data_IF_240201969662
#
_entry.id   IF_240201969662
#
_cell.length_a   1.000
_cell.length_b   1.000
_cell.length_c   1.000
_cell.angle_alpha   90.00
_cell.angle_beta   90.00
_cell.angle_gamma   90.00
#
_symmetry.space_group_name_H-M   'P 1'
#
loop_
_entity.id
_entity.type
_entity.pdbx_description
1 polymer ?
#
# COMPACT_ATOMS: atom_id res chain seq x y z
N UNK A 1 -22.97 32.15 -27.48
CA UNK A 1 -23.24 30.85 -27.54
C UNK A 1 -24.19 30.55 -28.87
N UNK A 2 -23.38 29.52 -29.57
CA UNK A 2 -23.99 28.96 -30.63
C UNK A 2 -25.25 27.78 -30.34
N UNK A 3 -26.39 28.08 -31.08
CA UNK A 3 -27.12 26.88 -30.85
C UNK A 3 -26.80 25.83 -31.06
N UNK A 4 -27.46 24.83 -30.21
CA UNK A 4 -27.54 23.60 -30.84
C UNK A 4 -28.03 23.05 -31.92
N UNK A 5 -27.87 23.01 -33.23
CA UNK A 5 -28.47 22.67 -34.51
C UNK A 5 -28.13 20.50 -34.20
N UNK A 6 -29.44 20.38 -34.17
CA UNK A 6 -29.64 19.20 -34.57
C UNK A 6 -28.09 17.53 -34.42
N UNK A 7 -27.64 17.61 -33.49
CA UNK A 7 -27.22 15.96 -33.28
C UNK A 7 -28.46 14.95 -32.87
N UNK A 8 -28.46 14.50 -34.42
CA UNK A 8 -29.69 13.18 -34.41
C UNK A 8 -29.24 12.31 -32.94
N UNK A 9 -30.02 12.18 -32.14
CA UNK A 9 -29.85 11.05 -31.12
C UNK A 9 -29.87 9.79 -31.48
N UNK A 10 -28.87 9.44 -31.97
CA UNK A 10 -29.03 7.44 -32.50
C UNK A 10 -29.09 7.03 -31.12
N UNK A 11 -30.07 6.56 -30.45
CA UNK A 11 -30.46 5.68 -29.92
C UNK A 11 -29.61 4.49 -29.76
N UNK A 12 -28.77 4.90 -28.46
CA UNK A 12 -27.60 3.24 -28.33
C UNK A 12 -28.90 2.44 -28.56
N UNK A 13 -28.41 1.44 -29.77
CA UNK A 13 -29.02 0.04 -30.07
C UNK A 13 -28.69 -0.64 -28.45
N UNK A 14 -29.71 -0.72 -27.82
CA UNK A 14 -29.43 -1.21 -26.68
C UNK A 14 -29.04 -2.73 -26.99
N UNK A 15 -27.97 -3.60 -27.10
CA UNK A 15 -28.02 -4.97 -27.14
C UNK A 15 -29.18 -5.41 -26.89
N UNK A 16 -30.09 -6.54 -27.51
CA UNK A 16 -31.37 -6.83 -26.95
C UNK A 16 -30.73 -7.70 -26.15
N UNK A 17 -31.03 -7.39 -24.57
CA UNK A 17 -30.26 -8.09 -23.36
C UNK A 17 -31.46 -9.64 -23.10
N UNK A 18 -32.65 -9.52 -24.07
CA UNK A 18 -32.87 -11.39 -24.33
C UNK A 18 -32.13 -12.11 -24.61
N UNK A 19 -30.98 -11.57 -25.91
CA UNK A 19 -30.33 -12.82 -26.46
C UNK A 19 -28.72 -12.83 -25.46
N UNK A 20 -28.78 -12.54 -24.47
CA UNK A 20 -27.47 -12.92 -24.33
C UNK A 20 -27.80 -12.20 -22.28
N UNK A 21 -28.21 -13.89 -22.07
CA UNK A 21 -28.86 -13.96 -20.65
C UNK A 21 -27.59 -13.63 -19.49
N UNK A 22 -27.09 -12.54 -19.72
CA UNK A 22 -25.89 -12.46 -18.65
C UNK A 22 -26.84 -11.45 -17.54
N UNK A 23 -27.07 -11.77 -16.15
CA UNK A 23 -26.95 -11.23 -15.20
C UNK A 23 -26.55 -9.61 -15.44
N UNK A 24 -27.51 -8.76 -14.81
CA UNK A 24 -26.44 -7.38 -14.58
C UNK A 24 -26.04 -7.31 -13.12
N UNK A 25 -24.35 -6.99 -12.68
CA UNK A 25 -24.01 -7.64 -11.86
C UNK A 25 -23.89 -6.52 -10.60
N UNK A 26 -24.88 -5.07 -11.27
CA UNK A 26 -25.68 -4.13 -10.24
C UNK A 26 -27.06 -4.03 -10.69
N UNK A 27 -27.73 -4.33 -9.22
CA UNK A 27 -29.27 -4.80 -9.83
C UNK A 27 -29.57 -3.41 -9.72
N UNK A 28 -30.50 -3.62 -10.20
CA UNK A 28 -31.24 -2.39 -11.56
C UNK A 28 -30.38 -1.92 -12.46
N UNK A 29 -29.37 -1.80 -13.11
CA UNK A 29 -29.00 -1.27 -14.08
C UNK A 29 -28.38 -2.50 -15.48
N UNK A 30 -28.22 -1.99 -16.09
CA UNK A 30 -27.45 -2.61 -17.52
C UNK A 30 -25.76 -2.95 -17.68
N UNK A 31 -25.70 -2.99 -16.41
CA UNK A 31 -24.11 -3.03 -15.78
C UNK A 31 -23.58 -4.72 -16.46
N UNK A 32 -22.98 -4.79 -17.81
CA UNK A 32 -22.49 -6.07 -17.64
C UNK A 32 -21.04 -6.10 -16.48
N UNK A 33 -20.42 -7.59 -16.39
CA UNK A 33 -19.44 -8.19 -15.67
C UNK A 33 -18.02 -7.01 -16.16
N UNK A 34 -17.83 -7.16 -17.54
CA UNK A 34 -16.72 -6.49 -18.38
C UNK A 34 -16.77 -4.93 -17.82
N UNK A 35 -17.67 -4.34 -17.95
CA UNK A 35 -17.71 -3.10 -17.43
C UNK A 35 -17.69 -2.96 -16.32
N UNK A 36 -18.20 -3.04 -15.13
CA UNK A 36 -17.75 -3.15 -13.76
C UNK A 36 -16.09 -3.73 -13.40
N UNK A 37 -15.70 -4.60 -14.08
CA UNK A 37 -14.46 -4.68 -14.04
C UNK A 37 -13.37 -3.73 -14.35
N UNK A 38 -13.80 -3.24 -15.80
CA UNK A 38 -13.09 -1.61 -16.44
C UNK A 38 -12.55 -0.52 -15.44
N UNK A 39 -14.27 -0.41 -14.92
CA UNK A 39 -14.53 1.02 -13.77
C UNK A 39 -13.57 0.20 -12.85
N UNK A 40 -13.45 -0.96 -12.12
CA UNK A 40 -12.21 -1.05 -10.34
C UNK A 40 -11.17 -1.15 -11.39
N UNK A 41 -10.34 -1.60 -12.51
CA UNK A 41 -9.00 -1.78 -13.01
C UNK A 41 -8.96 -0.48 -13.04
N UNK A 42 -9.86 0.70 -13.61
CA UNK A 42 -9.23 1.69 -14.15
C UNK A 42 -9.40 2.87 -13.03
N UNK A 43 -10.39 2.63 -11.84
CA UNK A 43 -10.03 3.28 -10.45
C UNK A 43 -9.01 2.86 -9.85
N UNK A 44 -8.29 1.35 -9.59
CA UNK A 44 -7.56 1.57 -8.51
C UNK A 44 -5.97 0.61 -9.16
N UNK A 45 -6.48 0.13 -10.36
CA UNK A 45 -4.75 -0.13 -10.96
C UNK A 45 -4.13 1.27 -11.62
N UNK A 46 -5.20 1.71 -12.28
CA UNK A 46 -4.68 3.11 -13.20
C UNK A 46 -4.69 4.94 -12.09
N UNK A 47 -5.36 4.76 -11.37
CA UNK A 47 -5.75 5.96 -10.49
C UNK A 47 -6.42 7.20 -11.57
N UNK A 48 -7.50 6.27 -12.37
CA UNK A 48 -8.61 7.22 -13.03
C UNK A 48 -9.97 7.76 -11.79
N UNK A 49 -9.50 9.12 -11.94
CA UNK A 49 -10.91 9.72 -10.83
C UNK A 49 -12.07 9.76 -11.82
N UNK A 50 -13.13 9.39 -10.59
CA UNK A 50 -14.55 9.43 -11.38
C UNK A 50 -14.81 10.15 -12.54
N UNK A 51 -14.49 11.38 -12.15
CA UNK A 51 -14.48 12.40 -13.25
C UNK A 51 -13.83 12.67 -14.56
N UNK A 52 -12.89 11.82 -14.61
CA UNK A 52 -11.83 11.43 -16.07
C UNK A 52 -12.46 10.20 -16.38
N UNK A 53 -13.10 9.42 -15.37
CA UNK A 53 -13.69 8.07 -16.13
C UNK A 53 -15.10 8.81 -16.88
N UNK A 54 -15.60 9.46 -16.25
CA UNK A 54 -17.26 10.17 -16.95
C UNK A 54 -16.87 10.70 -18.03
N UNK A 55 -15.32 11.50 -18.60
CA UNK A 55 -15.33 11.96 -19.90
C UNK A 55 -14.96 10.80 -20.36
N UNK A 56 -14.41 10.13 -20.09
CA UNK A 56 -14.00 8.73 -21.06
C UNK A 56 -15.07 8.19 -21.33
N UNK A 57 -16.19 7.78 -20.85
CA UNK A 57 -17.52 7.38 -20.89
C UNK A 57 -18.23 8.10 -22.23
N UNK A 58 -18.17 9.32 -21.79
CA UNK A 58 -18.92 10.32 -22.92
C UNK A 58 -17.90 9.86 -24.40
N UNK A 59 -16.92 10.22 -24.19
CA UNK A 59 -15.72 10.00 -25.76
C UNK A 59 -16.25 8.50 -26.31
N UNK A 60 -16.71 7.40 -25.78
CA UNK A 60 -16.79 6.05 -25.85
C UNK A 60 -18.94 6.72 -25.97
N UNK A 61 -19.50 7.79 -26.11
CA UNK A 61 -20.98 8.07 -26.36
C UNK A 61 -21.71 6.94 -25.85
N UNK A 62 -21.29 6.82 -24.45
CA UNK A 62 -22.22 6.69 -22.66
C UNK A 62 -22.08 7.36 -22.33
N UNK A 63 -23.24 7.85 -21.82
CA UNK A 63 -23.98 8.96 -20.92
C UNK A 63 -23.69 8.12 -18.96
N UNK A 64 -22.67 8.51 -18.14
CA UNK A 64 -22.93 8.00 -17.32
C UNK A 64 -22.34 9.65 -16.29
N UNK A 65 -23.33 9.62 -14.82
CA UNK A 65 -23.07 10.60 -13.93
C UNK A 65 -22.10 10.04 -13.14
N UNK A 66 -20.96 11.04 -12.18
CA UNK A 66 -20.07 10.52 -11.17
C UNK A 66 -20.91 9.28 -10.46
N UNK A 67 -22.05 10.00 -9.80
CA UNK A 67 -22.83 9.07 -9.01
C UNK A 67 -23.02 7.70 -9.58
N UNK A 68 -23.59 7.38 -10.24
CA UNK A 68 -23.56 6.49 -10.78
C UNK A 68 -22.42 5.26 -11.27
N UNK A 69 -20.97 5.75 -11.63
CA UNK A 69 -20.36 5.39 -11.37
C UNK A 69 -19.72 4.77 -10.04
N UNK A 70 -19.84 5.58 -9.07
CA UNK A 70 -19.21 5.73 -7.68
C UNK A 70 -20.15 4.55 -7.34
N UNK A 71 -21.48 4.65 -7.36
CA UNK A 71 -23.01 3.50 -6.84
C UNK A 71 -22.23 2.11 -7.58
N UNK A 72 -21.49 1.92 -8.56
CA UNK A 72 -21.30 1.11 -9.43
C UNK A 72 -20.14 0.44 -8.63
N UNK A 73 -19.00 1.04 -8.34
CA UNK A 73 -17.78 0.92 -7.63
C UNK A 73 -18.25 0.21 -6.18
N UNK A 74 -19.05 0.97 -5.62
CA UNK A 74 -19.51 0.66 -4.60
C UNK A 74 -20.29 -0.97 -4.26
N UNK A 75 -21.39 -1.31 -5.36
CA UNK A 75 -21.36 -2.44 -5.53
C UNK A 75 -20.66 -4.00 -5.84
N UNK A 76 -19.51 -2.94 -6.60
CA UNK A 76 -17.97 -4.00 -7.37
C UNK A 76 -17.58 -4.17 -5.75
N UNK A 77 -17.36 -3.72 -4.79
CA UNK A 77 -17.34 -3.87 -3.38
C UNK A 77 -17.50 -4.57 -2.90
N UNK A 78 -18.81 -4.50 -2.54
CA UNK A 78 -19.93 -4.94 -1.79
C UNK A 78 -20.13 -6.59 -2.64
N UNK A 79 -19.70 -7.07 -3.88
CA UNK A 79 -19.52 -8.08 -4.26
C UNK A 79 -18.09 -8.95 -4.04
N UNK A 80 -17.08 -8.41 -4.07
CA UNK A 80 -16.20 -9.06 -3.45
C UNK A 80 -15.75 -8.72 -1.88
N UNK A 81 -16.54 -8.50 -1.71
CA UNK A 81 -16.51 -8.76 0.04
C UNK A 81 -16.51 -10.32 0.38
N UNK A 82 -16.50 -11.12 -0.23
CA UNK A 82 -16.96 -12.59 -0.10
C UNK A 82 -15.48 -13.02 -0.51
N UNK A 83 -14.51 -12.08 -0.84
CA UNK A 83 -13.07 -12.54 -1.48
C UNK A 83 -12.52 -12.42 -0.40
N UNK A 84 -12.59 -11.21 0.63
CA UNK A 84 -11.36 -10.76 1.56
C UNK A 84 -10.67 -11.67 2.26
N UNK A 85 -11.95 -12.83 3.05
CA UNK A 85 -10.83 -13.67 3.43
C UNK A 85 -9.79 -14.77 2.69
N UNK A 86 -10.42 -15.27 1.79
CA UNK A 86 -9.13 -16.02 0.71
C UNK A 86 -8.05 -14.96 0.40
N UNK A 87 -8.34 -13.53 0.21
CA UNK A 87 -7.02 -12.70 -0.12
C UNK A 87 -6.19 -12.54 0.88
N UNK A 88 -6.83 -12.44 2.01
CA UNK A 88 -5.91 -12.22 3.60
C UNK A 88 -5.08 -13.83 3.77
N UNK A 89 -6.04 -14.79 3.27
CA UNK A 89 -5.16 -15.88 3.74
C UNK A 89 -3.94 -15.84 2.45
N UNK A 90 -4.06 -15.78 1.52
CA UNK A 90 -2.89 -15.56 0.38
C UNK A 90 -1.87 -14.37 1.07
N UNK A 91 -2.14 -13.77 1.39
CA UNK A 91 -1.49 -12.65 2.14
C UNK A 91 -0.39 -13.05 3.15
N UNK A 92 -1.63 -13.53 4.22
CA UNK A 92 -0.63 -14.26 5.51
C UNK A 92 -0.06 -15.06 5.12
N UNK A 93 -0.28 -15.74 3.87
CA UNK A 93 1.01 -17.36 3.67
C UNK A 93 2.24 -17.67 4.49
N UNK A 94 2.12 -18.53 5.34
CA UNK A 94 3.28 -18.99 6.24
C UNK A 94 4.13 -19.03 5.94
N UNK A 95 5.09 -18.45 6.14
CA UNK A 95 6.80 -18.77 6.17
C UNK A 95 7.09 -17.56 4.74
N UNK A 96 5.91 -16.44 4.61
CA UNK A 96 6.01 -15.90 3.37
C UNK A 96 6.52 -14.49 4.29
N UNK A 97 7.45 -13.46 3.22
CA UNK A 97 7.93 -12.35 4.06
C UNK A 97 6.24 -11.53 3.42
N UNK A 98 6.26 -10.76 4.76
CA UNK A 98 5.25 -9.56 4.36
C UNK A 98 5.80 -8.04 4.65
N UNK A 99 5.25 -7.01 4.47
CA UNK A 99 5.59 -5.87 4.10
C UNK A 99 4.11 -4.71 4.72
N UNK A 100 4.52 -3.96 5.88
CA UNK A 100 3.56 -3.21 6.37
C UNK A 100 3.73 -1.83 6.67
N UNK A 101 3.13 -0.83 6.30
CA UNK A 101 3.40 0.19 6.44
C UNK A 101 2.04 1.50 6.41
N UNK A 102 1.99 2.04 7.25
CA UNK A 102 0.90 2.91 7.38
C UNK A 102 0.95 4.11 6.90
N UNK A 103 -0.42 5.03 6.97
CA UNK A 103 -0.04 6.40 6.02
C UNK A 103 -1.70 7.03 6.50
N UNK A 104 -1.56 8.17 6.94
CA UNK A 104 -3.00 9.13 7.32
C UNK A 104 -3.74 9.91 5.60
N UNK A 105 -4.94 9.61 6.26
CA UNK A 105 -5.57 10.31 5.20
C UNK A 105 -6.88 10.84 5.91
N UNK A 106 -6.85 11.93 5.20
CA UNK A 106 -8.26 13.23 5.52
C UNK A 106 -9.28 12.73 5.57
N UNK A 107 -10.41 12.02 6.49
CA UNK A 107 -11.77 11.80 6.05
C UNK A 107 -12.76 12.43 6.61
N UNK A 108 -13.63 12.65 5.40
CA UNK A 108 -14.49 13.63 6.00
C UNK A 108 -15.90 12.90 6.77
N UNK A 109 -16.08 13.55 8.07
CA UNK A 109 -16.52 12.75 9.13
C UNK A 109 -18.05 13.96 9.35
N UNK A 110 -19.12 13.47 9.04
CA UNK A 110 -20.39 13.95 9.65
C UNK A 110 -20.94 13.92 10.79
N UNK A 111 -20.69 15.19 12.30
CA UNK A 111 -21.13 14.75 13.57
C UNK A 111 -22.46 14.19 13.41
N UNK A 112 -23.24 14.06 14.73
CA UNK A 112 -24.75 13.79 14.89
C UNK A 112 -25.60 15.34 14.95
N UNK A 113 -24.99 16.29 14.81
CA UNK A 113 -25.38 17.63 14.82
C UNK A 113 -25.47 18.06 12.78
N UNK A 114 -24.52 17.20 12.31
CA UNK A 114 -24.79 17.28 10.75
C UNK A 114 -23.85 18.39 10.29
N UNK A 115 -22.90 18.46 11.21
CA UNK A 115 -21.76 19.11 10.87
C UNK A 115 -20.07 18.26 10.23
N UNK A 116 -19.87 18.86 9.74
CA UNK A 116 -18.66 18.76 8.36
C UNK A 116 -17.01 18.92 9.10
N UNK A 117 -17.05 17.66 9.73
CA UNK A 117 -15.24 17.73 10.35
C UNK A 117 -14.13 16.62 9.41
N UNK A 118 -12.98 16.74 9.15
CA UNK A 118 -12.27 16.37 8.93
C UNK A 118 -11.02 15.57 9.78
N UNK A 119 -11.46 14.27 9.75
CA UNK A 119 -10.30 13.48 11.10
C UNK A 119 -9.75 12.60 10.12
N UNK A 120 -7.92 12.79 10.76
CA UNK A 120 -6.79 12.17 10.39
C UNK A 120 -7.45 10.20 10.81
N UNK A 121 -7.16 9.82 9.77
CA UNK A 121 -7.85 8.05 9.92
C UNK A 121 -6.47 7.90 8.81
N UNK A 122 -6.14 6.45 9.36
CA UNK A 122 -4.92 5.77 8.97
C UNK A 122 -5.58 4.48 7.63
N UNK A 123 -4.81 4.00 6.57
CA UNK A 123 -4.56 3.30 5.98
C UNK A 123 -3.42 2.50 6.25
N UNK A 124 -3.46 1.25 6.42
CA UNK A 124 -2.89 0.37 6.48
C UNK A 124 -2.42 -0.28 4.96
N UNK A 125 -1.30 -0.40 4.98
CA UNK A 125 -1.11 -1.47 3.77
C UNK A 125 -0.34 -2.23 3.82
N UNK A 126 -0.45 -3.62 3.29
CA UNK A 126 0.02 -4.67 3.91
C UNK A 126 0.12 -5.34 2.19
N UNK A 127 1.56 -6.19 2.15
CA UNK A 127 2.38 -6.28 1.09
C UNK A 127 2.58 -7.35 0.89
N UNK A 128 2.30 -8.69 0.40
CA UNK A 128 2.79 -10.10 0.37
C UNK A 128 3.62 -10.09 -1.17
N UNK A 129 4.79 -9.95 -1.45
CA UNK A 129 5.62 -9.83 -3.06
C UNK A 129 5.77 -11.22 -3.48
N UNK A 130 6.17 -12.36 -2.91
CA UNK A 130 5.67 -13.95 -3.07
C UNK A 130 4.30 -13.96 -3.61
N UNK A 131 3.57 -13.70 -2.72
CA UNK A 131 2.12 -13.98 -3.36
C UNK A 131 1.08 -13.08 -4.37
N UNK A 132 2.07 -12.03 -4.59
CA UNK A 132 1.65 -10.63 -5.23
C UNK A 132 0.60 -9.89 -4.72
N UNK A 133 -0.26 -10.24 -3.72
CA UNK A 133 -1.19 -9.30 -2.93
C UNK A 133 -0.63 -8.42 -2.18
N UNK A 134 -2.03 -7.53 -2.48
CA UNK A 134 -1.36 -5.60 -1.67
C UNK A 134 -3.44 -5.85 -1.25
N UNK A 135 -2.96 -5.37 0.15
CA UNK A 135 -4.21 -5.37 1.62
C UNK A 135 -4.17 -3.72 1.86
N UNK A 136 -5.39 -3.19 1.88
CA UNK A 136 -5.69 -2.21 2.75
C UNK A 136 -6.46 -2.23 3.45
N UNK A 137 -6.15 -2.05 4.99
CA UNK A 137 -7.21 -1.91 5.97
C UNK A 137 -6.63 -0.46 6.47
N UNK A 138 -8.60 -0.12 6.42
CA UNK A 138 -8.66 1.40 6.85
C UNK A 138 -9.12 1.24 8.66
N UNK A 139 -8.52 2.16 9.31
CA UNK A 139 -8.76 1.89 10.66
C UNK A 139 -8.03 3.37 11.77
N UNK A 140 -7.80 3.18 12.42
CA UNK A 140 -7.29 4.23 13.65
C UNK A 140 -5.45 3.98 13.37
N UNK A 141 -4.90 4.48 14.15
CA UNK A 141 -2.82 4.10 14.18
C UNK A 141 -2.74 3.23 15.12
N UNK A 142 -4.30 2.97 16.22
CA UNK A 142 -3.75 2.18 16.99
C UNK A 142 -3.04 1.03 17.04
N UNK A 143 -2.07 0.41 17.67
CA UNK A 143 -1.64 -0.99 17.61
C UNK A 143 -2.34 -2.29 17.80
N UNK A 144 -3.78 -2.04 18.18
CA UNK A 144 -4.95 -3.14 18.14
C UNK A 144 -5.45 -3.25 16.68
N UNK A 145 -5.52 -2.47 16.40
CA UNK A 145 -6.05 -2.44 14.49
C UNK A 145 -4.99 -3.62 13.82
N UNK A 146 -3.29 -3.41 13.54
CA UNK A 146 -2.45 -4.47 12.78
C UNK A 146 -2.83 -5.70 13.44
N UNK A 147 -2.64 -5.56 15.12
CA UNK A 147 -2.66 -6.89 15.62
C UNK A 147 -3.74 -7.79 15.60
N UNK A 148 -4.94 -7.55 15.71
CA UNK A 148 -5.94 -8.57 15.05
C UNK A 148 -5.87 -8.80 13.83
N UNK A 149 -5.64 -7.73 12.96
CA UNK A 149 -5.29 -8.70 11.39
C UNK A 149 -4.51 -9.44 11.33
N UNK A 150 -3.41 -9.32 11.99
CA UNK A 150 -1.76 -9.93 11.50
C UNK A 150 -2.38 -11.19 12.90
N UNK A 151 -2.78 -11.00 13.33
CA UNK A 151 -3.04 -12.12 14.23
C UNK A 151 -1.79 -12.85 14.57
N UNK A 152 -1.40 -14.37 14.73
CA UNK A 152 -0.98 -15.20 14.88
C UNK A 152 0.40 -15.28 13.62
N UNK A 153 0.20 -13.86 13.11
CA UNK A 153 1.05 -14.40 11.42
C UNK A 153 2.73 -15.06 11.95
N UNK A 154 2.85 -16.15 10.81
CA UNK A 154 4.19 -16.91 10.83
C UNK A 154 4.89 -16.79 9.79
N UNK A 155 6.33 -16.53 9.59
CA UNK A 155 7.07 -15.53 8.80
C UNK A 155 7.93 -14.35 9.41
N UNK A 156 8.45 -13.43 8.05
CA UNK A 156 9.08 -12.32 8.10
C UNK A 156 7.95 -11.03 8.00
N UNK A 157 7.87 -10.24 9.17
CA UNK A 157 6.69 -9.10 9.17
C UNK A 157 8.44 -7.91 9.17
N UNK A 158 8.03 -7.31 7.40
CA UNK A 158 8.93 -5.97 7.71
C UNK A 158 8.04 -5.07 7.75
N UNK A 159 8.66 -3.21 8.86
CA UNK A 159 7.79 -2.29 8.86
C UNK A 159 9.14 -1.28 9.50
N UNK A 160 8.03 -0.29 9.68
CA UNK A 160 9.37 0.75 9.84
C UNK A 160 9.69 0.52 11.63
N UNK A 161 9.84 1.24 12.41
CA UNK A 161 10.24 1.17 13.63
C UNK A 161 9.30 1.39 14.51
N UNK A 162 8.28 1.79 14.02
CA UNK A 162 6.56 2.50 14.62
C UNK A 162 6.51 1.47 15.98
N UNK A 163 5.91 1.93 16.72
CA UNK A 163 5.79 1.08 18.73
C UNK A 163 4.57 0.05 18.05
N UNK A 164 3.52 0.05 17.29
CA UNK A 164 2.95 -0.78 17.26
C UNK A 164 3.03 -2.05 16.26
N UNK A 165 4.16 -1.98 16.26
CA UNK A 165 4.84 -3.39 15.57
C UNK A 165 5.82 -4.22 16.58
N UNK A 166 6.17 -3.50 17.68
CA UNK A 166 7.20 -4.18 19.00
C UNK A 166 6.40 -5.08 19.56
N UNK A 167 5.00 -5.57 19.15
CA UNK A 167 4.56 -6.93 19.90
C UNK A 167 4.54 -7.85 18.97
N UNK A 168 5.06 -7.61 17.65
CA UNK A 168 5.35 -8.73 17.24
C UNK A 168 6.70 -9.65 17.05
N UNK A 169 7.57 -8.86 17.92
CA UNK A 169 8.69 -9.16 18.52
C UNK A 169 9.11 -10.28 19.40
N UNK A 170 7.62 -10.89 19.88
CA UNK A 170 7.63 -11.44 21.16
C UNK A 170 6.55 -12.79 20.10
N UNK A 171 6.30 -12.78 19.08
CA UNK A 171 6.02 -13.51 18.86
C UNK A 171 6.73 -14.66 18.22
N UNK A 172 6.72 -16.23 18.93
CA UNK A 172 7.97 -17.02 18.26
C UNK A 172 8.15 -17.49 16.81
N UNK A 173 7.16 -17.45 16.18
CA UNK A 173 6.79 -18.03 14.41
C UNK A 173 7.21 -16.70 13.88
N UNK A 174 6.89 -15.42 14.13
CA UNK A 174 7.01 -14.27 13.56
C UNK A 174 9.00 -13.61 13.90
N UNK A 175 9.46 -13.44 12.43
CA UNK A 175 10.29 -12.49 12.66
C UNK A 175 10.49 -11.12 12.07
N UNK A 176 10.22 -10.18 13.29
CA UNK A 176 9.82 -8.81 12.90
C UNK A 176 11.49 -8.04 12.62
N UNK A 177 11.43 -7.17 11.39
CA UNK A 177 12.44 -6.52 10.72
C UNK A 177 11.94 -5.31 10.61
N UNK A 178 13.24 -4.57 10.72
CA UNK A 178 13.20 -3.06 10.38
C UNK A 178 13.39 -2.77 9.11
N UNK A 179 12.96 -1.80 8.15
CA UNK A 179 13.00 -1.76 7.03
C UNK A 179 14.31 -0.64 7.13
N UNK A 180 15.07 -0.77 6.51
CA UNK A 180 16.82 0.22 5.82
C UNK A 180 16.02 1.52 5.03
N UNK A 181 15.31 1.58 4.43
CA UNK A 181 14.56 2.61 3.78
C UNK A 181 14.01 4.06 4.83
N UNK A 182 13.19 3.84 5.75
CA UNK A 182 12.76 4.38 7.22
C UNK A 182 13.61 4.81 8.14
N UNK A 183 14.90 4.14 8.10
CA UNK A 183 15.83 4.07 8.93
C UNK A 183 16.96 4.97 8.60
N UNK A 184 17.60 4.85 7.20
CA UNK A 184 17.71 5.91 6.32
C UNK A 184 17.32 7.33 6.01
N UNK A 185 15.85 7.29 6.35
CA UNK A 185 15.52 9.04 5.84
C UNK A 185 15.53 9.40 7.23
N UNK A 186 15.52 8.92 8.53
CA UNK A 186 15.90 9.84 10.02
C UNK A 186 17.41 10.35 9.49
N UNK A 187 18.20 9.81 8.65
CA UNK A 187 19.81 10.29 8.97
C UNK A 187 19.48 11.38 7.92
N UNK A 188 18.98 11.07 6.76
CA UNK A 188 19.15 12.26 5.84
C UNK A 188 18.05 13.50 6.31
N UNK A 189 17.53 13.41 7.09
CA UNK A 189 16.38 14.56 7.48
C UNK A 189 17.59 15.27 8.67
N UNK A 190 18.37 14.27 9.38
CA UNK A 190 19.17 14.72 10.81
C UNK A 190 20.30 15.92 9.75
N UNK A 191 21.04 15.30 8.63
CA UNK A 191 22.23 15.79 7.86
C UNK A 191 21.77 16.77 6.98
N UNK A 192 20.34 16.97 6.59
CA UNK A 192 19.81 18.19 5.67
C UNK A 192 19.26 19.03 7.12
N UNK A 193 18.60 18.93 7.84
CA UNK A 193 18.21 19.72 8.72
C UNK A 193 19.01 20.68 9.86
N UNK A 194 19.74 19.73 10.12
CA UNK A 194 20.77 19.85 11.57
C UNK A 194 22.49 19.99 10.55
N UNK A 195 22.67 19.71 9.45
CA UNK A 195 23.94 19.49 8.98
C UNK A 195 25.12 19.10 9.91
N UNK A 196 24.02 17.52 10.06
CA UNK A 196 24.73 17.05 11.50
C UNK A 196 25.78 15.63 10.42
N UNK A 197 26.99 16.02 10.60
CA UNK A 197 28.19 15.14 10.09
C UNK A 197 28.07 13.93 9.53
N UNK A 198 27.84 13.62 11.38
CA UNK A 198 27.65 11.64 11.82
C UNK A 198 26.54 11.23 11.20
N UNK A 199 25.42 11.82 10.78
CA UNK A 199 24.06 11.07 9.88
C UNK A 199 24.53 11.04 8.81
N UNK A 200 25.69 11.64 7.89
CA UNK A 200 25.87 11.55 6.79
C UNK A 200 26.63 10.05 6.97
N UNK A 201 28.06 10.29 7.83
CA UNK A 201 28.40 8.78 7.80
C UNK A 201 27.83 7.43 8.02
N UNK A 202 26.59 7.49 8.70
CA UNK A 202 25.42 6.39 8.75
C UNK A 202 24.91 6.56 7.22
N UNK A 203 24.55 7.77 6.41
CA UNK A 203 23.82 7.63 5.32
C UNK A 203 24.68 6.81 4.25
N UNK A 204 26.38 7.32 3.97
CA UNK A 204 26.94 6.45 3.09
C UNK A 204 26.88 4.81 3.10
N UNK A 205 27.26 4.94 5.18
CA UNK A 205 27.29 3.15 5.01
C UNK A 205 26.06 2.57 4.48
N UNK A 206 25.03 3.02 4.80
CA UNK A 206 24.03 2.57 4.31
C UNK A 206 23.59 2.22 2.92
N UNK A 207 24.21 3.52 2.48
CA UNK A 207 24.19 3.70 0.64
C UNK A 207 25.01 2.21 0.03
N UNK A 208 26.23 1.60 0.98
CA UNK A 208 26.81 0.61 0.58
C UNK A 208 26.28 -0.41 0.34
N UNK A 209 25.44 -0.76 1.43
CA UNK A 209 24.17 -2.00 1.45
C UNK A 209 23.23 -2.20 0.58
N UNK A 210 22.72 -1.05 0.05
CA UNK A 210 21.91 -0.76 -1.60
C UNK A 210 22.81 -0.89 -2.79
N UNK A 211 23.81 -0.70 -2.19
CA UNK A 211 24.50 -0.68 -3.63
C UNK A 211 25.19 -2.52 -3.82
N UNK A 212 25.39 -3.21 -2.73
CA UNK A 212 25.45 -4.47 -2.92
C UNK A 212 23.95 -5.41 -3.50
N UNK A 213 22.70 -4.63 -3.03
CA UNK A 213 21.89 -5.28 -3.26
C UNK A 213 21.45 -4.92 -4.96
N UNK A 214 21.89 -3.86 -5.29
CA UNK A 214 21.67 -3.18 -7.17
C UNK A 214 22.74 -4.20 -7.52
N UNK A 215 23.79 -4.51 -7.49
CA UNK A 215 24.65 -5.33 -8.03
C UNK A 215 24.34 -6.74 -8.03
N UNK A 216 23.71 -7.11 -7.11
CA UNK A 216 22.95 -8.86 -6.85
C UNK A 216 21.63 -8.74 -8.17
N UNK A 217 21.24 -7.39 -8.34
CA UNK A 217 19.83 -7.71 -9.13
C UNK A 217 20.79 -7.82 -10.38
N UNK A 218 21.45 -6.55 -10.64
CA UNK A 218 21.92 -6.62 -12.47
C UNK A 218 22.48 -7.32 -12.58
N UNK A 219 23.64 -8.40 -11.58
CA UNK A 219 24.12 -9.56 -11.84
C UNK A 219 23.11 -10.75 -12.00
N UNK A 220 21.72 -10.90 -11.86
CA UNK A 220 20.74 -11.83 -11.81
C UNK A 220 21.63 -12.81 -10.98
N UNK A 221 22.05 -12.65 -9.71
CA UNK A 221 22.08 -13.92 -8.69
C UNK A 221 21.42 -14.43 -8.29
N UNK A 222 21.69 -15.65 -7.86
CA UNK A 222 20.85 -16.73 -7.47
C UNK A 222 20.68 -16.65 -5.99
N UNK A 223 19.65 -16.69 -5.04
CA UNK A 223 19.46 -16.58 -3.45
C UNK A 223 20.64 -17.18 -3.14
N UNK A 224 21.53 -18.20 -3.32
CA UNK A 224 22.78 -18.86 -2.55
C UNK A 224 23.64 -17.33 -2.48
N UNK A 225 23.91 -17.36 -4.05
CA UNK A 225 25.43 -15.62 -4.16
C UNK A 225 24.65 -14.70 -3.68
N UNK A 226 23.58 -14.30 -3.58
CA UNK A 226 22.71 -13.21 -2.73
C UNK A 226 23.72 -13.44 -1.56
N UNK A 227 23.12 -14.55 -0.82
CA UNK A 227 22.94 -15.00 0.65
C UNK A 227 25.07 -14.91 1.04
N UNK A 228 25.48 -15.51 0.26
CA UNK A 228 27.17 -15.17 0.42
C UNK A 228 27.50 -13.95 -0.18
N UNK A 229 27.56 -13.33 -0.99
CA UNK A 229 27.42 -11.89 -1.41
C UNK A 229 27.42 -10.88 -0.21
N UNK A 230 26.34 -11.03 0.37
CA UNK A 230 26.20 -10.01 1.46
C UNK A 230 26.79 -10.57 2.62
N UNK A 231 26.83 -11.92 2.74
CA UNK A 231 27.38 -12.50 4.14
C UNK A 231 29.32 -12.23 3.80
N UNK A 232 29.80 -11.50 2.27
CA UNK A 232 31.01 -11.10 2.59
C UNK A 232 30.85 -9.30 2.53
N UNK A 233 30.24 -8.93 1.45
CA UNK A 233 30.39 -7.43 1.27
C UNK A 233 29.21 -6.36 2.41
N UNK A 234 27.91 -7.32 2.85
CA UNK A 234 26.86 -6.43 3.75
C UNK A 234 27.18 -6.65 5.09
N UNK A 235 27.57 -8.27 5.83
CA UNK A 235 27.74 -8.40 7.08
C UNK A 235 29.28 -7.19 7.89
N UNK A 236 29.91 -6.70 6.93
CA UNK A 236 31.26 -5.91 7.62
C UNK A 236 30.42 -4.56 7.87
N UNK A 237 29.60 -4.28 7.22
CA UNK A 237 28.77 -2.86 7.16
C UNK A 237 28.02 -2.76 7.93
N UNK A 238 26.87 -4.11 8.00
CA UNK A 238 26.24 -4.00 9.27
C UNK A 238 27.22 -4.26 10.51
N UNK A 239 28.11 -4.97 10.71
CA UNK A 239 28.90 -4.74 12.26
C UNK A 239 29.50 -3.53 12.51
N UNK A 240 29.83 -2.36 11.43
CA UNK A 240 30.50 -1.04 11.83
C UNK A 240 29.43 -0.30 12.04
N UNK A 241 28.11 -0.15 11.07
CA UNK A 241 27.17 0.45 11.64
C UNK A 241 26.45 0.24 13.13
N UNK A 242 25.93 -1.13 13.73
CA UNK A 242 26.09 -1.53 15.01
C UNK A 242 27.09 -1.09 15.71
N UNK A 243 28.09 -0.59 15.77
CA UNK A 243 29.43 -0.38 16.45
C UNK A 243 29.40 1.29 16.63
N UNK A 244 29.77 1.95 15.48
CA UNK A 244 29.42 3.35 15.65
C UNK A 244 27.85 3.45 16.61
N UNK A 245 26.82 3.41 16.45
CA UNK A 245 25.79 3.45 16.91
C UNK A 245 25.69 2.96 18.39
N UNK A 246 26.38 2.16 18.44
CA UNK A 246 26.18 1.49 20.52
C UNK A 246 26.95 2.20 20.98
N UNK A 247 28.40 2.98 20.47
CA UNK A 247 29.54 3.71 20.69
C UNK A 247 28.56 5.37 20.76
N UNK A 248 27.88 5.88 19.93
CA UNK A 248 27.18 6.99 19.95
C UNK A 248 26.00 7.21 20.97
N UNK A 249 25.49 5.89 21.29
CA UNK A 249 24.40 6.02 22.46
C UNK A 249 24.91 6.07 23.95
N UNK A 250 25.99 4.85 24.01
CA UNK A 250 26.93 5.10 25.19
C UNK A 250 27.65 6.90 25.71
N UNK A 251 27.41 7.69 24.82
CA UNK A 251 28.02 9.06 24.59
C UNK A 251 26.96 9.68 25.06
N UNK A 252 26.08 9.77 24.54
CA UNK A 252 24.40 10.02 24.86
C UNK A 252 24.01 9.93 26.28
N UNK A 253 24.12 8.70 26.62
CA UNK A 253 23.75 8.51 27.60
C UNK A 253 24.44 8.96 29.26
N UNK A 254 25.80 9.27 28.65
CA UNK A 254 26.63 9.83 29.81
C UNK A 254 26.65 11.60 29.92
N UNK A 255 25.93 12.10 29.07
CA UNK A 255 26.06 13.25 28.73
C UNK A 255 24.76 13.88 29.33
N UNK A 256 23.52 12.87 29.67
CA UNK A 256 22.35 13.13 30.52
C UNK A 256 22.24 12.86 31.84
N UNK A 257 23.52 12.97 32.14
CA UNK A 257 23.79 12.96 33.89
C UNK A 257 24.32 14.47 34.14
#
# INVERSE_FOLDING_TARGET
MPKDEGVEQRACTFVDESKYDMPSMVPHTSSTSGMLSDLIVNRFQYAITSGREMYRMVNEKMRMSKSTIFNWLRHGAEFLENCQETIKQWLLKPGSTIYCDESWVDTKVTDANGEVHYKKRYMWVIVNLTTKVCYYLYGSRKKEVIKEFLGDFKGTLMTDAYAAYLYFNKLKDCTHVCCWSHVRRLFVSASRDYKDTLAQAFIDLIGILYKVEVENQVLGRTEKEIVKHRGEESLPVLHDLYQQATALLKQFEKNEI
#
